data_IF_802762344401
#
_entry.id   IF_802762344401
#
_cell.length_a   1.000
_cell.length_b   1.000
_cell.length_c   1.000
_cell.angle_alpha   90.00
_cell.angle_beta   90.00
_cell.angle_gamma   90.00
#
_symmetry.space_group_name_H-M   'P 1'
#
loop_
_entity.id
_entity.type
_entity.pdbx_description
1 polymer ?
#
# COMPACT_ATOMS: atom_id res chain seq x y z
N UNK A 1 14.48 24.27 1.19
CA UNK A 1 14.71 23.21 0.93
C UNK A 1 14.19 22.15 0.60
N UNK A 2 13.16 21.59 -0.14
CA UNK A 2 11.85 20.44 -0.30
C UNK A 2 12.26 19.20 0.29
N UNK A 3 12.11 18.67 1.50
CA UNK A 3 11.80 17.15 2.24
C UNK A 3 11.77 16.19 0.70
N UNK A 4 13.04 15.39 0.57
CA UNK A 4 12.50 14.25 -0.42
C UNK A 4 11.13 13.05 0.23
N UNK A 5 10.42 12.99 -1.43
CA UNK A 5 9.36 12.33 -1.00
C UNK A 5 10.12 10.67 -0.72
N UNK A 6 8.79 9.96 0.49
CA UNK A 6 8.97 8.56 0.52
C UNK A 6 9.24 7.68 -0.76
N UNK A 7 10.14 7.33 -1.13
CA UNK A 7 10.56 6.41 -2.37
C UNK A 7 9.40 5.28 -2.30
N UNK A 8 9.37 4.76 -0.94
CA UNK A 8 8.73 3.35 -1.09
C UNK A 8 7.15 3.97 -1.36
N UNK A 9 6.30 4.87 -1.18
CA UNK A 9 5.61 5.76 -1.06
C UNK A 9 5.42 6.74 -2.51
N UNK A 10 6.57 6.66 -2.92
CA UNK A 10 6.88 7.77 -4.38
C UNK A 10 6.46 6.58 -5.54
N UNK A 11 5.51 6.12 -5.61
CA UNK A 11 5.11 4.83 -6.72
C UNK A 11 3.37 4.50 -6.98
N UNK A 12 2.97 5.06 -7.77
CA UNK A 12 1.20 4.78 -8.10
C UNK A 12 0.94 3.45 -7.57
N UNK A 13 1.53 2.64 -8.05
CA UNK A 13 0.68 1.17 -7.61
C UNK A 13 0.40 1.16 -5.98
N UNK A 14 1.77 1.22 -5.11
CA UNK A 14 1.65 1.42 -3.74
C UNK A 14 1.05 2.37 -3.34
N UNK A 15 0.84 3.71 -3.56
CA UNK A 15 -0.16 4.16 -3.23
C UNK A 15 -1.42 4.24 -2.92
N UNK A 16 -1.64 3.57 -4.53
CA UNK A 16 -3.19 3.09 -4.89
C UNK A 16 -3.34 2.10 -3.26
N UNK A 17 -2.72 1.12 -3.60
CA UNK A 17 -3.01 -0.05 -2.35
C UNK A 17 -2.96 0.68 -0.62
N UNK A 18 -1.85 1.49 -0.76
CA UNK A 18 -2.46 1.68 0.72
C UNK A 18 -3.24 3.12 1.20
N UNK A 19 -3.92 3.30 0.13
CA UNK A 19 -5.17 4.32 0.06
C UNK A 19 -6.70 3.64 0.30
N UNK A 20 -6.10 2.21 -0.42
CA UNK A 20 -7.48 1.54 -0.35
C UNK A 20 -7.44 0.56 1.45
N UNK A 21 -6.20 0.32 1.80
CA UNK A 21 -6.01 -0.01 3.41
C UNK A 21 -5.98 0.13 4.08
N UNK A 22 -5.57 2.03 3.76
CA UNK A 22 -6.36 3.14 5.09
C UNK A 22 -8.17 2.75 5.54
N UNK A 23 -8.66 2.66 4.73
CA UNK A 23 -10.39 2.53 4.68
C UNK A 23 -11.05 0.96 5.36
N UNK A 24 -10.03 0.21 5.00
CA UNK A 24 -10.75 -1.03 5.37
C UNK A 24 -9.93 -1.52 6.21
N UNK A 25 -9.97 -2.65 7.28
CA UNK A 25 -9.11 -3.32 8.33
C UNK A 25 -8.67 -4.49 7.72
N UNK A 26 -9.18 -5.18 6.37
CA UNK A 26 -7.83 -5.70 5.53
C UNK A 26 -7.97 -5.56 4.22
N UNK A 27 -7.70 -6.51 3.15
CA UNK A 27 -8.12 -6.20 1.53
C UNK A 27 -7.39 -7.68 1.19
N UNK A 28 -8.29 -8.83 0.35
CA UNK A 28 -8.06 -9.86 -0.36
C UNK A 28 -7.10 -8.91 -1.41
N UNK A 29 -6.81 -9.60 -1.94
CA UNK A 29 -5.51 -9.96 -2.68
C UNK A 29 -6.32 -9.68 -4.20
N UNK A 30 -7.05 -10.58 -4.21
CA UNK A 30 -8.04 -10.59 -5.74
C UNK A 30 -9.10 -8.72 -5.72
N UNK A 31 -9.13 -8.24 -4.68
CA UNK A 31 -10.10 -6.98 -4.28
C UNK A 31 -9.04 -6.06 -4.69
N UNK A 32 -7.64 -6.22 -4.43
CA UNK A 32 -6.79 -5.40 -4.39
C UNK A 32 -5.94 -4.98 -5.98
N UNK A 33 -6.43 -5.86 -6.72
CA UNK A 33 -6.20 -6.77 -7.79
C UNK A 33 -7.09 -5.57 -9.15
N UNK A 34 -8.01 -5.72 -8.55
CA UNK A 34 -9.72 -5.22 -9.69
C UNK A 34 -9.51 -3.82 -9.45
N UNK A 35 -9.38 -3.58 -7.99
CA UNK A 35 -9.64 -1.72 -7.02
C UNK A 35 -8.10 -1.11 -8.12
N UNK A 36 -7.13 -1.99 -8.16
CA UNK A 36 -5.72 -0.73 -9.28
C UNK A 36 -6.07 -1.62 -10.10
N UNK A 37 -6.92 -2.14 -10.99
CA UNK A 37 -6.48 -2.76 -12.24
C UNK A 37 -5.09 -2.95 -12.80
N UNK A 38 -4.56 -3.60 -11.49
CA UNK A 38 -3.17 -4.07 -11.84
C UNK A 38 -3.16 -5.71 -12.26
N UNK A 39 -2.01 -6.14 -12.87
CA UNK A 39 -1.91 -7.73 -12.96
C UNK A 39 -1.30 -8.29 -11.95
N UNK A 40 -1.40 -9.58 -12.02
CA UNK A 40 -1.51 -10.39 -10.37
C UNK A 40 0.18 -10.09 -10.53
N UNK A 41 1.32 -10.34 -11.05
CA UNK A 41 2.56 -10.75 -10.84
C UNK A 41 2.73 -8.79 -10.61
N UNK A 42 3.00 -8.21 -11.19
CA UNK A 42 2.97 -6.91 -10.55
C UNK A 42 2.49 -6.09 -9.07
N UNK A 43 0.85 -6.88 -8.92
CA UNK A 43 0.31 -6.66 -7.40
C UNK A 43 1.14 -7.66 -6.34
N UNK A 44 1.62 -8.58 -6.80
CA UNK A 44 2.53 -9.30 -5.58
C UNK A 44 3.63 -8.46 -5.66
N UNK A 45 4.88 -7.92 -6.68
CA UNK A 45 6.13 -7.48 -6.24
C UNK A 45 5.55 -6.24 -5.53
N UNK A 46 4.70 -5.48 -5.53
CA UNK A 46 4.35 -4.13 -5.10
C UNK A 46 3.68 -4.59 -3.39
N UNK A 47 3.23 -5.79 -3.44
CA UNK A 47 2.79 -6.17 -2.05
C UNK A 47 4.32 -6.72 -1.10
N UNK A 48 4.91 -7.38 -1.88
CA UNK A 48 5.84 -7.34 -1.24
C UNK A 48 6.85 -6.52 -0.84
N UNK A 49 7.16 -5.38 -1.77
CA UNK A 49 8.25 -4.17 -1.64
C UNK A 49 7.21 -3.24 -0.02
N UNK A 50 5.94 -3.23 -0.04
CA UNK A 50 5.27 -2.86 1.07
C UNK A 50 5.02 -3.36 2.23
N UNK A 51 5.41 -4.70 2.43
CA UNK A 51 5.61 -5.75 3.59
C UNK A 51 7.36 -5.71 4.00
N UNK A 52 8.09 -5.63 2.90
CA UNK A 52 9.12 -5.62 3.47
C UNK A 52 9.71 -4.38 4.19
N UNK A 53 9.15 -3.45 3.80
CA UNK A 53 8.88 -1.78 4.12
C UNK A 53 8.31 -1.95 5.45
N UNK A 54 7.86 -2.64 5.70
CA UNK A 54 6.51 -2.98 7.44
C UNK A 54 5.51 -2.03 7.30
N UNK A 55 5.00 -1.82 5.98
CA UNK A 55 4.27 -0.63 5.82
C UNK A 55 2.93 -1.67 5.67
N UNK A 56 2.71 -2.59 5.36
CA UNK A 56 1.47 -3.46 5.42
C UNK A 56 2.27 -5.01 6.01
N UNK A 57 1.07 -5.74 6.70
CA UNK A 57 1.09 -7.25 6.62
C UNK A 57 0.44 -8.04 5.20
N UNK A 58 0.91 -8.94 5.21
CA UNK A 58 0.56 -10.27 4.64
C UNK A 58 0.25 -11.53 4.91
N UNK A 59 -1.05 -11.87 5.36
CA UNK A 59 -1.68 -13.06 5.56
C UNK A 59 -1.60 -14.26 4.44
N UNK A 60 -1.08 -15.03 4.87
CA UNK A 60 -1.56 -16.56 3.82
C UNK A 60 -2.43 -17.38 4.53
N UNK A 61 -3.25 -17.73 4.12
CA UNK A 61 -4.27 -18.84 4.53
C UNK A 61 -5.31 -19.42 3.66
N UNK A 62 -5.65 -20.45 4.07
CA UNK A 62 -6.60 -21.20 3.32
C UNK A 62 -8.31 -21.20 3.82
N UNK A 63 -9.13 -21.50 3.20
CA UNK A 63 -10.23 -21.20 3.25
C UNK A 63 -10.88 -22.40 2.41
N UNK A 64 -11.34 -23.03 3.42
CA UNK A 64 -11.64 -24.37 2.71
C UNK A 64 -10.04 -25.10 1.88
N UNK A 65 -10.23 -25.43 0.30
CA UNK A 65 -9.03 -26.06 -0.52
C UNK A 65 -8.33 -24.38 -1.41
N UNK A 66 -8.74 -23.22 -0.81
CA UNK A 66 -8.48 -22.22 -1.67
C UNK A 66 -7.36 -21.36 -0.66
N UNK A 67 -6.32 -20.96 -1.33
CA UNK A 67 -5.47 -19.93 -0.67
C UNK A 67 -5.86 -18.45 -0.92
N UNK A 68 -5.77 -18.18 0.12
CA UNK A 68 -6.55 -16.54 0.85
C UNK A 68 -5.40 -15.96 0.72
N UNK A 69 -4.87 -14.38 0.44
CA UNK A 69 -4.12 -13.82 0.93
C UNK A 69 -4.63 -12.53 1.03
N UNK A 70 -4.83 -12.17 2.31
CA UNK A 70 -5.41 -10.88 2.80
C UNK A 70 -4.07 -9.80 3.21
N UNK A 71 -4.19 -8.46 2.88
CA UNK A 71 -3.16 -7.21 3.40
C UNK A 71 -3.84 -6.21 4.63
N UNK A 72 -3.13 -6.13 5.32
CA UNK A 72 -3.77 -4.79 6.25
C UNK A 72 -2.71 -3.86 6.38
N UNK A 73 -2.78 -2.39 6.34
CA UNK A 73 -2.20 -1.73 6.73
C UNK A 73 -1.72 -1.47 8.89
N UNK A 74 -0.12 -1.32 8.60
CA UNK A 74 0.38 -1.46 9.71
C UNK A 74 0.45 -0.09 10.60
N UNK A 75 0.86 0.38 11.56
CA UNK A 75 1.19 1.12 12.44
C UNK A 75 1.76 1.81 11.62
N UNK A 76 3.04 1.96 11.45
CA UNK A 76 3.75 2.29 10.45
C UNK A 76 4.00 2.71 9.16
N UNK A 77 3.11 2.14 8.59
CA UNK A 77 2.37 2.34 7.08
C UNK A 77 1.50 2.99 7.20
N UNK A 78 0.74 3.69 8.25
CA UNK A 78 -0.23 4.90 8.49
C UNK A 78 0.74 5.94 8.58
N UNK A 79 1.90 5.96 9.71
CA UNK A 79 2.41 6.90 10.14
C UNK A 79 3.12 7.41 8.70
N UNK A 80 3.52 6.47 8.13
CA UNK A 80 3.99 6.96 6.55
C UNK A 80 3.28 7.33 5.36
N UNK A 81 2.52 7.00 5.43
CA UNK A 81 1.54 7.73 4.43
C UNK A 81 1.15 9.07 5.18
N UNK A 82 0.76 9.33 6.53
CA UNK A 82 0.69 10.28 6.95
C UNK A 82 1.84 11.38 6.33
N UNK A 83 2.83 11.37 6.74
CA UNK A 83 4.37 11.70 6.31
C UNK A 83 4.20 12.05 5.64
N UNK A 84 4.57 11.16 3.84
CA UNK A 84 4.32 11.32 2.59
C UNK A 84 3.10 12.01 2.48
N UNK A 85 1.87 12.41 2.76
CA UNK A 85 1.36 13.26 2.32
C UNK A 85 1.54 14.62 2.98
N UNK A 86 2.02 14.81 3.81
CA UNK A 86 2.31 16.36 4.66
C UNK A 86 3.81 16.81 3.98
N UNK A 87 4.57 15.52 3.49
CA UNK A 87 5.80 16.51 2.33
C UNK A 87 5.38 16.60 1.63
N UNK A 88 4.57 15.89 0.66
CA UNK A 88 3.80 15.97 -0.82
C UNK A 88 2.72 17.26 -0.79
N UNK A 89 2.24 18.12 0.44
CA UNK A 89 1.75 18.69 0.52
C UNK A 89 2.60 20.36 0.17
N UNK A 90 3.90 20.29 0.78
CA UNK A 90 4.97 21.09 0.81
C UNK A 90 5.52 21.46 -0.75
N UNK A 91 5.00 20.43 -1.49
CA UNK A 91 4.84 20.66 -3.48
C UNK A 91 4.07 21.38 -3.54
N UNK A 92 2.73 21.03 -2.95
CA UNK A 92 1.46 21.75 -3.86
C UNK A 92 1.22 22.83 -3.07
N UNK A 93 2.01 23.54 -2.22
CA UNK A 93 1.63 24.73 -1.77
C UNK A 93 1.58 26.09 -2.76
N UNK A 94 2.41 26.33 -3.52
CA UNK A 94 2.00 27.07 -4.48
C UNK A 94 0.76 26.96 -5.52
N UNK A 95 0.20 25.89 -5.26
CA UNK A 95 -1.20 25.51 -6.04
C UNK A 95 -2.51 26.54 -5.56
#
# INVERSE_FOLDING_TARGET
>A
MFKELNPILHSQLRLAIMSILLTVEEAEFVYLKEKTQSTAGNLSVQLDKLSEAGYIEVEKSFVGKRPRTACRITKDGRKAMEEYVETLKEYLSGL
#
